data_IF_921995986382
#
_entry.id   IF_921995986382
#
_cell.length_a   1.000
_cell.length_b   1.000
_cell.length_c   1.000
_cell.angle_alpha   90.00
_cell.angle_beta   90.00
_cell.angle_gamma   90.00
#
_symmetry.space_group_name_H-M   'P 1'
#
loop_
_entity.id
_entity.type
_entity.pdbx_description
1 polymer ?
#
# COMPACT_ATOMS: atom_id res chain seq x y z
N UNK A 1 -22.32 -27.86 8.50
CA UNK A 1 -23.14 -26.32 7.60
C UNK A 1 -21.69 -25.65 8.21
N UNK A 2 -21.00 -24.76 7.40
CA UNK A 2 -19.66 -24.50 7.17
C UNK A 2 -19.75 -23.38 8.31
N UNK A 3 -18.88 -23.47 9.55
CA UNK A 3 -18.57 -21.95 10.27
C UNK A 3 -17.69 -21.36 9.14
N UNK A 4 -17.90 -19.96 9.17
CA UNK A 4 -16.98 -18.93 8.79
C UNK A 4 -16.47 -17.89 10.02
N UNK A 5 -15.20 -18.52 9.57
CA UNK A 5 -14.01 -17.51 10.67
C UNK A 5 -14.38 -15.70 9.69
N UNK A 6 -14.79 -14.90 10.81
CA UNK A 6 -14.46 -13.57 10.93
C UNK A 6 -12.91 -13.27 11.37
N UNK A 7 -12.18 -12.80 10.53
CA UNK A 7 -10.63 -12.29 10.93
C UNK A 7 -10.90 -11.04 11.28
N UNK A 8 -11.16 -10.69 12.70
CA UNK A 8 -10.51 -9.15 12.94
C UNK A 8 -9.52 -8.67 12.52
N UNK A 9 -9.18 -8.06 11.40
CA UNK A 9 -7.99 -7.09 10.85
C UNK A 9 -8.21 -6.12 12.25
N UNK A 10 -7.00 -6.23 12.95
CA UNK A 10 -6.53 -4.62 13.60
C UNK A 10 -5.29 -4.30 12.77
N UNK A 11 -6.14 -3.20 12.02
CA UNK A 11 -5.08 -2.30 11.14
C UNK A 11 -4.11 -1.81 11.82
N UNK A 12 -2.94 -2.14 12.10
CA UNK A 12 -1.77 -1.55 12.60
C UNK A 12 -0.65 -1.46 11.61
N UNK A 13 -0.83 0.54 11.66
CA UNK A 13 0.33 0.29 10.64
C UNK A 13 1.64 -0.05 11.15
N UNK A 14 1.84 -0.18 9.63
CA UNK A 14 3.03 -1.20 8.90
C UNK A 14 4.44 -0.16 8.62
N UNK A 15 5.22 0.38 9.85
CA UNK A 15 6.49 1.11 9.29
C UNK A 15 7.09 0.30 8.42
N UNK A 16 7.54 1.69 7.24
CA UNK A 16 8.54 1.10 6.56
C UNK A 16 10.04 1.14 7.07
N UNK A 17 10.38 0.12 7.53
CA UNK A 17 11.80 -0.07 7.60
C UNK A 17 12.42 -1.32 7.44
N UNK A 18 13.68 -1.12 6.41
CA UNK A 18 14.06 -2.85 5.98
C UNK A 18 14.78 -3.43 7.04
N UNK A 19 14.85 -2.98 8.12
CA UNK A 19 15.98 -3.56 9.64
C UNK A 19 14.57 -4.31 10.24
N UNK A 20 14.69 -5.81 10.48
CA UNK A 20 13.75 -6.11 11.33
C UNK A 20 14.39 -6.05 12.76
N UNK A 21 14.70 -5.30 13.66
CA UNK A 21 15.12 -5.26 15.03
C UNK A 21 14.38 -5.79 15.86
N UNK A 22 15.14 -7.32 16.58
CA UNK A 22 14.20 -7.94 17.36
C UNK A 22 15.15 -7.67 18.70
N UNK A 23 14.12 -7.93 19.71
CA UNK A 23 14.71 -7.76 21.17
C UNK A 23 15.86 -8.60 21.86
N UNK A 24 16.99 -8.22 22.16
CA UNK A 24 18.16 -9.74 22.61
C UNK A 24 17.83 -9.81 23.87
N UNK A 25 16.52 -9.30 24.82
CA UNK A 25 16.50 -10.09 26.05
C UNK A 25 15.69 -11.42 25.32
N UNK A 26 16.16 -12.59 26.45
CA UNK A 26 15.98 -13.80 26.36
C UNK A 26 14.54 -13.53 27.09
N UNK A 27 13.36 -14.39 26.29
CA UNK A 27 11.65 -14.94 26.24
C UNK A 27 11.02 -14.17 25.91
N UNK A 28 11.83 -12.74 25.15
CA UNK A 28 10.91 -11.51 25.02
C UNK A 28 11.25 -11.80 22.92
N UNK A 29 9.71 -11.75 22.45
CA UNK A 29 9.65 -11.73 20.99
C UNK A 29 9.51 -10.70 20.51
N UNK A 30 9.49 -9.72 21.32
CA UNK A 30 8.95 -8.29 20.35
C UNK A 30 9.86 -8.03 19.30
N UNK A 31 9.60 -7.83 18.18
CA UNK A 31 10.23 -7.25 16.81
C UNK A 31 9.85 -5.92 16.06
N UNK A 32 10.32 -5.37 15.42
CA UNK A 32 9.93 -3.56 14.82
C UNK A 32 9.07 -4.10 13.85
N UNK A 33 8.82 -5.40 13.55
CA UNK A 33 7.92 -5.66 12.03
C UNK A 33 6.62 -5.51 12.92
N UNK A 34 6.12 -6.14 14.24
CA UNK A 34 5.03 -6.32 14.44
C UNK A 34 4.47 -5.64 15.68
N UNK A 35 5.50 -4.33 16.17
CA UNK A 35 5.17 -3.65 16.97
C UNK A 35 5.71 -2.21 16.73
N UNK A 36 4.80 -1.62 16.42
CA UNK A 36 5.25 0.50 15.94
C UNK A 36 4.98 1.20 16.95
N UNK A 37 4.31 0.52 18.46
CA UNK A 37 3.87 1.30 19.46
C UNK A 37 5.97 1.40 20.67
N UNK A 38 6.06 -0.26 19.94
CA UNK A 38 7.74 -0.16 20.73
C UNK A 38 9.03 0.49 20.00
N UNK A 39 9.98 0.79 21.11
CA UNK A 39 10.70 1.43 20.42
C UNK A 39 12.26 0.34 21.10
N UNK A 40 13.20 0.75 19.93
CA UNK A 40 14.52 -0.17 20.24
C UNK A 40 15.36 0.35 20.33
N UNK A 41 16.09 0.16 21.45
CA UNK A 41 17.60 0.85 22.01
C UNK A 41 18.40 0.28 22.14
N UNK A 42 19.76 0.64 21.10
CA UNK A 42 20.93 0.07 20.90
C UNK A 42 22.00 0.44 22.63
N UNK A 43 22.77 -0.58 22.97
CA UNK A 43 23.64 -0.64 24.06
C UNK A 43 23.94 0.97 24.63
N UNK A 44 24.20 0.99 25.60
CA UNK A 44 25.69 2.57 25.68
C UNK A 44 26.76 2.51 25.40
N UNK A 45 27.05 3.49 24.72
CA UNK A 45 28.52 3.36 24.89
C UNK A 45 29.48 3.51 25.98
N UNK A 46 28.89 3.97 27.56
CA UNK A 46 29.42 3.96 28.39
C UNK A 46 29.90 2.42 28.99
N UNK A 47 30.95 2.21 29.14
CA UNK A 47 31.31 0.89 29.51
C UNK A 47 30.72 0.44 30.66
N UNK A 48 30.42 1.21 31.73
CA UNK A 48 29.60 0.46 33.45
C UNK A 48 27.95 0.62 32.89
N UNK A 49 27.46 1.56 32.18
CA UNK A 49 26.37 1.14 32.13
C UNK A 49 26.33 0.01 31.25
N UNK A 50 26.57 -0.50 30.03
CA UNK A 50 26.34 -1.50 29.32
C UNK A 50 27.31 -2.69 29.49
N UNK A 51 27.78 -2.60 31.14
CA UNK A 51 28.23 -3.59 31.79
C UNK A 51 26.70 -3.93 33.13
N UNK A 52 26.13 -3.14 33.43
CA UNK A 52 25.15 -3.11 34.06
C UNK A 52 23.83 -4.10 33.52
N UNK A 53 23.98 -3.14 31.99
CA UNK A 53 23.09 -3.71 30.65
C UNK A 53 22.99 -5.69 31.18
N UNK A 54 24.01 -5.85 30.47
CA UNK A 54 24.76 -7.49 30.27
C UNK A 54 24.35 -7.87 32.08
N UNK A 55 24.89 -7.67 32.88
CA UNK A 55 24.29 -8.44 34.18
C UNK A 55 22.91 -8.61 34.48
N UNK A 56 22.53 -7.60 33.98
CA UNK A 56 20.69 -7.62 34.32
C UNK A 56 19.79 -8.71 33.08
N UNK A 57 20.38 -8.40 31.93
CA UNK A 57 19.77 -9.50 31.13
C UNK A 57 20.71 -10.93 31.24
N UNK A 58 21.15 -11.37 31.93
CA UNK A 58 21.05 -12.40 32.23
C UNK A 58 21.26 -13.73 31.29
N UNK A 59 22.21 -13.10 29.99
CA UNK A 59 22.70 -14.33 28.96
C UNK A 59 24.33 -14.49 29.33
N UNK A 60 24.29 -16.01 29.54
CA UNK A 60 25.54 -16.66 29.22
C UNK A 60 26.57 -16.73 28.07
N UNK A 61 27.80 -16.12 27.62
CA UNK A 61 28.47 -16.05 26.51
C UNK A 61 27.56 -15.33 25.34
N UNK A 62 27.15 -14.28 25.48
CA UNK A 62 26.49 -12.75 25.00
C UNK A 62 27.83 -11.83 24.34
N UNK A 63 27.83 -12.09 22.72
CA UNK A 63 28.67 -10.96 22.03
C UNK A 63 27.77 -9.82 21.53
N UNK A 64 27.85 -8.76 22.22
CA UNK A 64 27.24 -7.63 22.15
C UNK A 64 27.75 -7.39 20.02
N UNK A 65 26.47 -7.13 19.39
CA UNK A 65 26.51 -6.84 17.87
C UNK A 65 26.06 -5.15 18.03
N UNK A 66 26.31 -4.55 17.20
CA UNK A 66 25.84 -3.63 16.37
C UNK A 66 24.02 -3.44 16.45
N UNK A 67 23.71 -4.55 15.78
CA UNK A 67 22.36 -5.00 15.90
C UNK A 67 21.60 -5.34 16.78
N UNK A 68 22.15 -5.49 18.31
CA UNK A 68 21.66 -6.21 19.67
C UNK A 68 20.84 -5.03 19.95
N UNK A 69 19.95 -4.80 20.07
CA UNK A 69 18.25 -3.67 20.93
C UNK A 69 17.98 -4.57 21.52
N UNK A 70 17.28 -3.42 22.69
CA UNK A 70 16.58 -3.95 23.96
C UNK A 70 15.18 -3.10 23.50
N UNK A 71 14.25 -3.45 23.77
CA UNK A 71 12.98 -3.06 23.83
C UNK A 71 12.62 -2.40 24.59
N UNK A 72 11.88 -1.22 24.87
CA UNK A 72 11.08 -0.16 25.76
C UNK A 72 10.39 -0.84 26.71
N UNK A 73 9.64 -2.11 26.43
CA UNK A 73 8.65 -2.48 27.21
C UNK A 73 10.06 -2.94 28.61
N UNK A 74 11.37 -3.04 28.70
CA UNK A 74 12.43 -3.70 29.81
C UNK A 74 13.15 -2.29 30.49
N UNK A 75 12.54 -1.41 30.29
CA UNK A 75 12.69 0.14 30.94
C UNK A 75 10.83 0.22 31.58
N UNK A 76 11.39 0.91 33.00
CA UNK A 76 10.01 1.37 33.63
C UNK A 76 9.83 2.94 32.49
N UNK A 77 8.09 3.20 32.96
CA UNK A 77 7.55 4.58 32.26
C UNK A 77 8.90 5.65 32.62
N UNK A 78 9.04 5.82 33.68
CA UNK A 78 9.54 6.87 34.20
C UNK A 78 11.04 7.25 33.80
N UNK A 79 11.61 5.94 32.90
CA UNK A 79 12.62 6.10 32.32
C UNK A 79 12.61 6.08 31.08
N UNK A 80 11.20 6.17 30.77
CA UNK A 80 11.13 6.33 29.20
C UNK A 80 10.88 8.22 28.52
N UNK A 81 11.56 9.29 28.10
CA UNK A 81 11.17 10.67 27.40
C UNK A 81 10.10 9.98 26.22
N UNK A 82 8.93 10.38 26.31
CA UNK A 82 8.16 10.64 25.45
C UNK A 82 8.09 11.81 24.55
N UNK A 83 8.13 11.30 23.15
CA UNK A 83 8.52 12.13 22.50
C UNK A 83 7.27 13.59 22.00
N UNK A 84 8.07 15.11 21.86
CA UNK A 84 7.20 16.11 21.65
C UNK A 84 6.29 16.27 20.56
N UNK A 85 6.53 15.48 19.40
CA UNK A 85 5.39 14.88 18.23
C UNK A 85 5.29 13.79 17.48
N UNK A 86 3.89 13.96 17.22
CA UNK A 86 3.70 12.87 16.86
C UNK A 86 4.28 11.41 15.99
N UNK A 87 5.26 12.02 14.82
CA UNK A 87 5.95 10.92 15.01
C UNK A 87 7.34 10.75 15.69
N UNK A 88 7.53 10.70 16.47
CA UNK A 88 9.23 10.98 17.63
C UNK A 88 8.75 9.59 18.00
N UNK A 89 10.37 8.89 18.31
CA UNK A 89 10.58 7.29 19.17
C UNK A 89 10.50 8.24 20.64
N UNK A 90 10.07 7.36 21.21
CA UNK A 90 10.62 6.99 23.06
C UNK A 90 11.99 7.51 22.84
N UNK A 91 13.09 7.85 23.61
CA UNK A 91 14.50 8.04 24.40
C UNK A 91 14.44 7.75 25.24
N UNK A 92 15.93 6.84 26.19
CA UNK A 92 15.82 6.61 27.42
C UNK A 92 16.56 7.78 27.77
N UNK A 93 16.29 8.21 29.19
CA UNK A 93 17.10 8.82 29.98
C UNK A 93 18.51 8.46 30.24
N UNK A 94 19.47 9.52 30.36
CA UNK A 94 20.86 9.28 30.49
C UNK A 94 21.41 8.36 31.68
N UNK A 95 21.47 7.18 31.76
CA UNK A 95 21.25 6.61 32.39
C UNK A 95 20.67 5.32 33.19
N UNK A 96 19.79 5.40 32.14
CA UNK A 96 18.34 4.19 32.12
C UNK A 96 19.15 2.61 32.43
N UNK A 97 18.50 1.58 33.26
CA UNK A 97 18.90 0.87 33.18
C UNK A 97 17.53 0.06 32.78
N UNK A 98 17.64 -1.22 31.77
CA UNK A 98 16.21 -2.23 32.05
C UNK A 98 16.28 -2.92 33.13
N UNK A 99 14.83 -3.00 33.54
CA UNK A 99 14.95 -3.66 35.09
C UNK A 99 13.57 -4.75 34.98
N UNK A 100 12.42 -4.29 34.09
CA UNK A 100 11.75 -4.92 33.99
C UNK A 100 12.10 -6.64 33.11
N UNK A 101 11.92 -7.34 33.60
CA UNK A 101 12.46 -9.08 33.12
C UNK A 101 11.25 -9.91 33.89
N UNK A 102 10.91 -11.02 32.99
CA UNK A 102 10.14 -11.86 33.64
C UNK A 102 10.79 -13.06 34.72
N UNK A 103 12.00 -12.83 35.07
CA UNK A 103 12.89 -13.57 35.79
C UNK A 103 13.08 -12.71 37.47
N UNK A 104 11.96 -11.22 37.15
CA UNK A 104 12.12 -10.30 38.65
C UNK A 104 10.59 -10.19 38.87
N UNK A 105 9.82 -11.22 38.61
CA UNK A 105 8.38 -10.85 38.73
C UNK A 105 7.74 -10.06 37.82
N UNK A 106 8.33 -10.14 36.69
CA UNK A 106 7.53 -8.87 36.28
C UNK A 106 6.36 -9.62 34.94
N UNK A 107 5.22 -10.02 35.33
CA UNK A 107 4.61 -10.54 33.83
C UNK A 107 4.47 -9.83 33.63
N UNK A 108 4.51 -9.41 32.39
CA UNK A 108 3.72 -8.42 31.59
C UNK A 108 2.38 -8.94 30.97
N UNK A 109 1.40 -8.39 31.12
CA UNK A 109 -0.21 -8.79 31.33
C UNK A 109 -0.04 -9.20 29.81
N UNK A 110 -0.42 -10.70 29.78
CA UNK A 110 -1.12 -11.16 28.82
C UNK A 110 -2.45 -10.43 27.99
N UNK A 111 -2.30 -10.26 26.71
CA UNK A 111 -3.85 -9.72 26.44
C UNK A 111 -4.56 -10.78 27.10
N UNK A 112 -5.51 -10.55 28.04
CA UNK A 112 -6.73 -11.29 28.78
C UNK A 112 -7.04 -12.22 27.53
N UNK A 113 -6.64 -13.45 27.74
CA UNK A 113 -7.38 -14.17 27.09
C UNK A 113 -8.75 -13.94 27.01
N UNK A 114 -9.25 -14.05 26.01
CA UNK A 114 -10.87 -13.44 25.93
C UNK A 114 -12.13 -14.27 26.42
N UNK A 115 -13.04 -13.51 27.48
CA UNK A 115 -14.43 -14.58 27.96
C UNK A 115 -14.38 -15.55 27.73
N UNK A 116 -14.12 -15.65 26.14
CA UNK A 116 -14.82 -17.06 25.70
C UNK A 116 -14.01 -18.50 25.79
N UNK A 117 -12.60 -18.60 26.38
CA UNK A 117 -11.90 -19.42 26.61
C UNK A 117 -12.52 -19.79 27.97
N UNK A 118 -13.33 -20.50 28.33
CA UNK A 118 -14.41 -21.07 29.76
C UNK A 118 -13.30 -22.11 30.08
N UNK A 119 -12.10 -22.20 31.05
CA UNK A 119 -11.35 -23.04 32.04
C UNK A 119 -12.88 -23.90 32.53
N UNK A 120 -13.10 -25.32 32.20
CA UNK A 120 -13.95 -26.12 32.71
C UNK A 120 -13.20 -26.15 34.18
N UNK A 121 -14.38 -25.97 35.48
CA UNK A 121 -14.43 -25.85 36.95
C UNK A 121 -14.41 -26.90 37.36
N UNK A 122 -13.80 -27.63 38.58
CA UNK A 122 -13.77 -28.85 38.79
C UNK A 122 -14.95 -28.78 39.98
N UNK A 123 -15.72 -30.07 40.14
CA UNK A 123 -16.62 -30.05 40.96
C UNK A 123 -16.30 -30.43 41.84
N UNK A 124 -16.85 -29.86 43.35
CA UNK A 124 -16.26 -29.93 44.52
C UNK A 124 -17.27 -31.40 45.05
N UNK A 125 -16.81 -31.42 46.42
CA UNK A 125 -18.31 -31.77 47.35
C UNK A 125 -17.43 -30.75 48.88
N UNK A 126 -18.06 -29.82 48.89
CA UNK A 126 -18.71 -29.71 50.29
C UNK A 126 -18.41 -30.18 52.14
N UNK A 127 -17.55 -29.25 52.85
CA UNK A 127 -18.00 -29.17 54.16
C UNK A 127 -17.08 -28.41 54.78
N UNK A 128 -17.53 -27.33 55.51
CA UNK A 128 -17.53 -26.79 56.87
C UNK A 128 -17.98 -25.24 57.17
N UNK A 129 -18.99 -25.43 58.05
CA UNK A 129 -19.04 -24.58 58.89
C UNK A 129 -18.88 -23.19 59.09
N UNK A 130 -19.73 -22.22 59.36
CA UNK A 130 -20.40 -21.05 59.62
C UNK A 130 -18.89 -20.46 60.37
N UNK A 131 -18.46 -19.02 59.95
CA UNK A 131 -18.49 -18.04 60.83
C UNK A 131 -18.71 -17.10 60.27
N UNK A 132 -20.19 -16.09 60.72
CA UNK A 132 -20.43 -14.95 60.04
C UNK A 132 -19.46 -13.83 60.92
N UNK A 133 -18.61 -13.31 59.40
CA UNK A 133 -18.58 -11.90 59.52
C UNK A 133 -18.99 -10.97 58.58
N UNK A 134 -20.38 -10.30 59.70
CA UNK A 134 -20.96 -8.98 57.94
C UNK A 134 -19.86 -8.21 57.52
N UNK A 135 -20.06 -8.39 56.19
CA UNK A 135 -19.65 -7.53 55.04
C UNK A 135 -20.42 -6.77 54.29
N UNK A 136 -21.21 -5.79 54.48
CA UNK A 136 -21.90 -5.22 53.44
C UNK A 136 -21.42 -5.24 52.26
N UNK A 137 -21.39 -6.11 51.26
CA UNK A 137 -21.44 -6.34 50.02
C UNK A 137 -22.71 -6.08 49.38
N UNK A 138 -22.48 -4.08 48.93
CA UNK A 138 -23.72 -4.22 47.93
C UNK A 138 -23.85 -4.93 46.48
N UNK A 139 -24.32 -5.81 46.65
CA UNK A 139 -24.71 -6.63 45.54
C UNK A 139 -24.89 -5.50 44.30
N UNK A 140 -23.69 -5.55 43.46
CA UNK A 140 -23.92 -4.26 42.14
C UNK A 140 -24.18 -5.78 41.25
N UNK A 141 -25.90 -5.30 40.70
CA UNK A 141 -26.95 -5.95 39.85
C UNK A 141 -26.01 -6.18 38.40
N UNK A 142 -25.02 -6.78 38.41
CA UNK A 142 -24.77 -7.15 37.19
C UNK A 142 -25.59 -8.22 36.29
N UNK A 143 -26.15 -8.39 36.86
CA UNK A 143 -27.31 -9.51 36.14
C UNK A 143 -28.80 -9.10 35.79
N UNK A 144 -28.68 -7.89 35.53
CA UNK A 144 -29.90 -7.44 34.61
C UNK A 144 -29.97 -7.49 33.21
N UNK A 145 -30.66 -8.49 32.86
CA UNK A 145 -30.58 -8.89 31.29
C UNK A 145 -31.12 -7.53 30.80
N UNK A 146 -30.44 -7.14 29.65
CA UNK A 146 -30.89 -5.92 29.19
C UNK A 146 -32.36 -6.16 28.54
N UNK A 147 -33.30 -5.49 28.85
CA UNK A 147 -34.42 -5.60 28.09
C UNK A 147 -34.78 -5.72 26.54
N UNK A 148 -35.16 -6.53 26.12
CA UNK A 148 -35.19 -7.05 24.90
C UNK A 148 -35.57 -5.61 23.85
N UNK A 149 -35.98 -4.46 24.41
CA UNK A 149 -36.03 -3.31 23.41
C UNK A 149 -34.89 -2.73 23.61
N UNK A 150 -33.94 -2.48 24.81
CA UNK A 150 -32.45 -1.86 24.41
C UNK A 150 -31.59 -2.65 23.36
N UNK A 151 -31.54 -4.33 23.79
CA UNK A 151 -30.72 -4.66 22.86
C UNK A 151 -31.84 -4.28 21.25
N UNK A 152 -32.51 -4.42 21.20
CA UNK A 152 -33.21 -3.87 19.85
C UNK A 152 -32.75 -2.65 19.30
N UNK A 153 -32.69 -1.68 20.22
CA UNK A 153 -32.28 -0.21 19.86
C UNK A 153 -31.17 -0.36 19.64
N UNK A 154 -29.90 -0.98 20.27
CA UNK A 154 -28.74 -1.30 19.99
C UNK A 154 -28.15 -1.89 19.17
N UNK A 155 -28.98 -2.44 18.67
CA UNK A 155 -28.72 -3.04 16.94
C UNK A 155 -28.97 -2.58 16.34
N UNK A 156 -30.03 -2.00 16.13
CA UNK A 156 -30.88 -1.01 14.84
C UNK A 156 -29.51 -0.07 14.90
N UNK A 157 -28.96 0.95 16.03
CA UNK A 157 -27.94 2.29 16.27
C UNK A 157 -26.73 1.45 15.37
N UNK A 158 -26.21 0.09 16.00
CA UNK A 158 -25.23 -0.61 14.76
C UNK A 158 -25.26 -0.83 13.73
N UNK A 159 -26.37 -1.01 12.77
CA UNK A 159 -26.73 -0.95 11.88
C UNK A 159 -26.83 0.39 10.93
N UNK A 160 -27.57 1.70 11.51
CA UNK A 160 -27.69 3.15 11.47
C UNK A 160 -26.30 3.53 11.51
N UNK A 161 -25.08 3.42 11.86
CA UNK A 161 -24.12 3.38 12.20
C UNK A 161 -22.94 2.37 11.27
N UNK A 162 -23.30 1.49 10.78
CA UNK A 162 -22.84 0.41 9.66
C UNK A 162 -23.30 1.20 7.81
N UNK A 163 -24.41 1.72 8.41
CA UNK A 163 -24.69 2.46 6.84
C UNK A 163 -24.36 4.19 6.96
N UNK A 164 -24.25 4.41 7.57
CA UNK A 164 -23.58 5.59 7.84
C UNK A 164 -21.91 5.86 7.72
N UNK A 165 -21.05 4.95 7.91
CA UNK A 165 -19.98 4.85 7.56
C UNK A 165 -19.59 4.30 5.49
N UNK A 166 -20.78 3.36 5.31
CA UNK A 166 -21.24 2.98 3.87
C UNK A 166 -21.10 4.14 2.92
N UNK A 167 -22.22 4.84 3.83
CA UNK A 167 -22.83 6.11 2.55
C UNK A 167 -21.00 7.35 2.53
N UNK A 168 -20.67 7.56 4.19
CA UNK A 168 -19.09 8.30 4.16
C UNK A 168 -18.29 7.43 3.28
N UNK A 169 -18.53 6.82 3.54
CA UNK A 169 -16.77 6.04 2.21
C UNK A 169 -17.39 5.79 0.77
N UNK A 170 -18.62 5.55 0.44
CA UNK A 170 -19.12 6.67 -0.80
C UNK A 170 -18.71 7.68 -0.95
N UNK A 171 -19.12 8.65 -0.22
CA UNK A 171 -18.76 10.12 -0.84
C UNK A 171 -17.53 10.90 -0.73
N UNK A 172 -16.68 9.88 -0.04
CA UNK A 172 -15.15 10.37 0.04
C UNK A 172 -14.71 9.43 -1.21
N UNK A 173 -15.18 8.78 -1.40
CA UNK A 173 -14.41 8.20 -2.87
C UNK A 173 -15.03 8.80 -4.05
N UNK A 174 -16.45 9.25 -4.19
CA UNK A 174 -16.69 10.23 -4.85
C UNK A 174 -15.91 11.27 -5.44
N UNK A 175 -15.69 12.52 -4.04
CA UNK A 175 -14.91 13.79 -3.98
C UNK A 175 -12.92 13.30 -4.26
N UNK A 176 -13.05 12.05 -3.90
CA UNK A 176 -11.79 11.68 -4.58
C UNK A 176 -11.64 11.53 -5.86
N UNK A 177 -12.72 10.96 -6.37
CA UNK A 177 -12.97 10.98 -8.00
C UNK A 177 -13.26 12.15 -8.92
N UNK A 178 -13.48 12.93 -8.45
CA UNK A 178 -13.46 14.58 -8.38
C UNK A 178 -12.20 15.09 -8.99
N UNK A 179 -11.74 15.00 -7.59
CA UNK A 179 -10.32 15.60 -7.58
C UNK A 179 -8.89 14.61 -8.37
N UNK A 180 -9.37 13.59 -8.26
CA UNK A 180 -7.99 13.27 -8.57
C UNK A 180 -8.46 12.67 -10.36
N UNK A 181 -7.26 13.47 -11.09
CA UNK A 181 -6.95 12.92 -12.64
C UNK A 181 -6.50 11.51 -12.57
N UNK A 182 -7.84 10.99 -13.24
CA UNK A 182 -8.19 9.48 -13.35
C UNK A 182 -9.05 9.11 -14.41
N UNK A 183 -9.00 8.13 -15.05
CA UNK A 183 -9.63 7.31 -16.23
C UNK A 183 -11.71 7.00 -15.53
N UNK A 184 -11.61 6.92 -14.31
CA UNK A 184 -13.13 6.69 -13.67
C UNK A 184 -13.75 8.05 -13.62
N UNK A 185 -12.95 9.07 -13.48
CA UNK A 185 -13.90 10.31 -13.77
C UNK A 185 -14.47 11.02 -14.96
N UNK A 186 -13.92 10.76 -15.58
CA UNK A 186 -14.68 10.32 -16.96
C UNK A 186 -15.19 9.82 -18.00
N UNK A 187 -15.14 8.15 -16.84
CA UNK A 187 -16.40 7.37 -17.12
C UNK A 187 -17.68 7.42 -17.90
N UNK A 188 -18.50 8.66 -17.15
CA UNK A 188 -19.64 9.34 -17.62
C UNK A 188 -20.15 9.89 -18.67
N UNK A 189 -18.76 10.31 -19.25
CA UNK A 189 -18.75 11.28 -20.52
C UNK A 189 -18.28 10.95 -21.80
N UNK A 190 -18.57 9.85 -22.77
CA UNK A 190 -18.43 9.29 -23.68
C UNK A 190 -17.17 10.44 -24.71
N UNK A 191 -18.02 12.07 -24.47
CA UNK A 191 -17.53 13.11 -25.22
C UNK A 191 -15.95 13.38 -24.74
N UNK A 192 -15.56 12.81 -22.85
CA UNK A 192 -14.55 13.01 -22.58
C UNK A 192 -13.28 12.33 -23.17
N UNK A 193 -14.12 11.37 -23.19
CA UNK A 193 -13.79 9.67 -23.25
C UNK A 193 -12.62 10.13 -24.68
N UNK A 194 -14.12 10.09 -25.26
CA UNK A 194 -13.05 10.65 -27.15
C UNK A 194 -11.98 11.43 -26.97
N UNK A 195 -11.94 12.29 -26.47
CA UNK A 195 -11.44 13.53 -26.45
C UNK A 195 -9.97 13.00 -25.86
N UNK A 196 -9.97 12.57 -24.82
CA UNK A 196 -8.90 12.27 -23.94
C UNK A 196 -8.08 10.75 -24.51
N UNK A 197 -8.70 10.07 -24.85
CA UNK A 197 -8.11 8.50 -25.83
C UNK A 197 -8.45 8.36 -27.01
N UNK A 198 -9.14 9.23 -28.00
CA UNK A 198 -9.75 8.80 -29.30
C UNK A 198 -10.74 7.34 -29.20
N UNK A 199 -10.89 6.92 -28.24
CA UNK A 199 -11.78 5.92 -28.14
C UNK A 199 -13.83 6.29 -28.53
N UNK A 200 -14.36 5.50 -29.42
CA UNK A 200 -15.53 6.19 -29.19
C UNK A 200 -16.95 6.34 -27.96
N UNK A 201 -16.08 5.52 -26.87
CA UNK A 201 -17.02 5.63 -25.92
C UNK A 201 -16.13 4.80 -24.57
N UNK A 202 -16.52 4.82 -23.54
CA UNK A 202 -15.96 4.14 -22.36
C UNK A 202 -15.63 2.69 -22.83
N UNK A 203 -17.19 2.43 -23.06
CA UNK A 203 -17.15 0.90 -23.16
C UNK A 203 -16.21 -0.02 -24.60
N UNK A 204 -16.03 1.11 -25.43
CA UNK A 204 -14.98 0.43 -26.06
C UNK A 204 -13.52 0.36 -25.83
N UNK A 205 -13.39 1.32 -25.08
CA UNK A 205 -12.08 1.88 -24.14
C UNK A 205 -11.63 0.75 -23.30
N UNK A 206 -12.87 0.38 -22.50
CA UNK A 206 -12.83 -0.88 -21.54
C UNK A 206 -12.31 -1.91 -22.43
N UNK A 207 -13.50 -2.37 -23.51
CA UNK A 207 -13.16 -3.82 -24.30
C UNK A 207 -11.95 -3.79 -24.78
N UNK A 208 -11.25 -2.77 -25.27
CA UNK A 208 -9.81 -3.18 -25.58
C UNK A 208 -8.87 -3.18 -24.17
N UNK A 209 -9.25 -2.65 -23.33
CA UNK A 209 -8.64 -2.92 -21.56
C UNK A 209 -8.99 -4.11 -21.49
N UNK A 210 -10.12 -4.83 -21.77
CA UNK A 210 -10.04 -6.34 -20.86
C UNK A 210 -9.26 -6.80 -21.66
N UNK A 211 -8.98 -6.89 -23.20
CA UNK A 211 -7.70 -7.46 -24.51
C UNK A 211 -6.63 -7.49 -23.55
N UNK A 212 -6.01 -6.82 -23.10
CA UNK A 212 -4.49 -6.55 -22.68
C UNK A 212 -4.09 -6.36 -21.57
N UNK A 213 -5.60 -6.27 -20.66
CA UNK A 213 -4.88 -6.51 -19.08
C UNK A 213 -3.94 -7.89 -18.70
N UNK A 214 -4.42 -8.90 -19.55
CA UNK A 214 -4.32 -10.18 -19.04
C UNK A 214 -2.60 -10.39 -19.50
N UNK A 215 -2.23 -9.22 -20.25
CA UNK A 215 -0.61 -9.36 -20.85
C UNK A 215 0.36 -8.25 -20.19
N UNK A 216 -0.39 -7.34 -19.26
CA UNK A 216 -0.05 -6.48 -18.62
C UNK A 216 1.43 -7.08 -17.18
N UNK A 217 1.23 -8.03 -16.85
CA UNK A 217 1.88 -8.89 -16.12
C UNK A 217 3.30 -9.32 -16.85
N UNK A 218 3.35 -9.18 -17.96
CA UNK A 218 4.52 -9.23 -18.88
C UNK A 218 5.14 -8.01 -19.06
N UNK A 219 4.66 -6.86 -18.82
CA UNK A 219 5.36 -5.29 -18.96
C UNK A 219 6.69 -5.73 -18.38
N UNK A 220 7.38 -5.50 -18.74
CA UNK A 220 9.01 -5.12 -18.36
C UNK A 220 9.15 -3.57 -18.14
N UNK A 221 9.87 -3.41 -16.79
CA UNK A 221 10.61 -1.73 -17.58
C UNK A 221 11.43 -1.36 -18.09
N UNK A 222 11.27 -0.55 -19.10
CA UNK A 222 12.15 -0.37 -20.29
C UNK A 222 13.32 -0.43 -19.65
N UNK A 223 13.92 0.38 -18.33
CA UNK A 223 14.94 0.97 -17.53
C UNK A 223 15.42 -0.33 -16.85
N UNK A 224 14.84 -1.27 -16.73
CA UNK A 224 15.77 -2.86 -16.03
C UNK A 224 15.95 -4.13 -17.53
N UNK A 225 14.91 -3.34 -18.30
CA UNK A 225 15.64 -4.08 -19.79
C UNK A 225 16.62 -3.72 -20.53
N UNK A 226 16.75 -2.16 -20.47
CA UNK A 226 18.63 -1.61 -20.96
C UNK A 226 19.43 -1.88 -20.22
N UNK A 227 18.99 -2.13 -18.59
CA UNK A 227 19.73 -2.00 -17.38
C UNK A 227 20.49 -4.32 -17.88
N UNK A 228 19.63 -4.92 -17.71
CA UNK A 228 19.88 -6.04 -18.24
C UNK A 228 20.53 -6.66 -19.53
N UNK A 229 20.31 -5.66 -20.23
CA UNK A 229 21.00 -6.20 -21.73
C UNK A 229 22.62 -5.29 -21.59
N UNK A 230 22.69 -4.52 -20.49
CA UNK A 230 23.89 -3.83 -20.80
C UNK A 230 24.31 -4.91 -19.51
N UNK A 231 24.18 -5.63 -19.27
CA UNK A 231 24.65 -6.88 -18.14
C UNK A 231 24.84 -8.26 -18.77
N UNK A 232 24.24 -8.34 -19.78
CA UNK A 232 23.86 -9.77 -20.83
C UNK A 232 23.24 -10.75 -19.29
N UNK A 233 22.38 -10.32 -18.72
CA UNK A 233 21.55 -11.05 -17.61
C UNK A 233 20.35 -11.41 -18.44
N UNK A 234 19.66 -12.77 -18.37
CA UNK A 234 18.31 -13.23 -18.69
C UNK A 234 17.29 -12.48 -17.60
N UNK A 235 16.42 -11.29 -18.17
CA UNK A 235 14.99 -11.22 -17.82
C UNK A 235 14.57 -11.70 -17.29
N UNK A 236 14.51 -12.51 -15.79
CA UNK A 236 13.63 -13.37 -15.47
C UNK A 236 12.44 -12.60 -15.08
N UNK A 237 11.29 -12.78 -15.56
CA UNK A 237 9.84 -11.92 -15.33
C UNK A 237 9.40 -12.34 -13.81
N UNK A 238 9.79 -11.52 -12.66
CA UNK A 238 9.19 -11.62 -11.78
C UNK A 238 9.59 -9.60 -11.26
N UNK A 239 8.07 -9.12 -11.71
CA UNK A 239 7.85 -7.54 -11.33
C UNK A 239 7.98 -7.67 -9.70
N UNK A 240 8.56 -8.00 -8.68
CA UNK A 240 8.29 -8.06 -7.30
C UNK A 240 7.10 -6.64 -7.04
N UNK A 241 6.29 -6.52 -7.09
CA UNK A 241 4.89 -5.55 -6.93
C UNK A 241 5.98 -4.46 -5.93
N UNK A 242 6.64 -2.96 -6.73
CA UNK A 242 7.09 -2.13 -5.92
C UNK A 242 5.88 -1.42 -5.86
N UNK A 243 5.86 -1.83 -3.65
CA UNK A 243 5.12 -0.98 -2.70
C UNK A 243 5.12 0.40 -3.22
N UNK A 244 5.96 1.25 -4.45
CA UNK A 244 5.52 2.71 -4.80
C UNK A 244 4.58 2.69 -5.81
N UNK A 245 3.62 2.21 -6.33
CA UNK A 245 2.23 1.50 -7.46
C UNK A 245 1.57 2.65 -6.97
N UNK A 246 1.81 4.16 -7.22
CA UNK A 246 0.61 5.33 -6.59
C UNK A 246 -0.33 5.50 -8.28
N UNK A 247 -0.38 4.96 -9.10
CA UNK A 247 -1.40 4.70 -10.13
C UNK A 247 -1.78 3.05 -10.45
N UNK A 248 -3.29 2.89 -10.44
CA UNK A 248 -3.45 1.82 -10.78
C UNK A 248 -2.75 1.77 -12.37
N UNK A 249 -2.91 0.25 -13.28
CA UNK A 249 -2.75 0.14 -14.53
C UNK A 249 -3.23 0.50 -15.51
N UNK A 250 -4.65 0.91 -15.11
CA UNK A 250 -5.56 1.35 -16.14
C UNK A 250 -4.99 3.17 -15.89
N UNK A 251 -4.90 3.55 -15.24
CA UNK A 251 -4.67 5.00 -15.16
C UNK A 251 -3.42 5.26 -15.49
N UNK A 252 -2.42 5.16 -15.64
CA UNK A 252 -1.36 4.54 -16.59
C UNK A 252 -1.15 4.88 -17.73
N UNK A 253 -2.26 3.83 -18.21
CA UNK A 253 -2.44 3.40 -19.89
C UNK A 253 -3.58 4.67 -20.21
N UNK A 254 -4.32 5.14 -19.61
CA UNK A 254 -5.13 6.55 -19.35
C UNK A 254 -4.06 7.41 -19.79
N UNK A 255 -3.52 7.77 -18.67
CA UNK A 255 -2.25 8.45 -19.30
C UNK A 255 -1.64 8.82 -20.77
N UNK A 256 -1.24 7.44 -20.84
CA UNK A 256 -0.04 7.34 -21.75
C UNK A 256 -1.23 7.47 -23.20
N UNK A 257 -2.69 7.18 -23.31
CA UNK A 257 -3.80 7.75 -24.29
C UNK A 257 -3.92 9.18 -24.84
N UNK A 258 -3.69 9.84 -23.14
CA UNK A 258 -3.79 11.35 -22.89
C UNK A 258 -2.64 11.87 -23.75
N UNK A 259 -1.35 10.94 -23.61
CA UNK A 259 0.16 11.58 -24.14
C UNK A 259 -0.77 11.31 -25.83
N UNK A 260 -1.31 10.79 -26.03
CA UNK A 260 -0.93 10.37 -28.16
C UNK A 260 -2.13 11.02 -28.12
N UNK A 261 -3.09 11.26 -27.92
CA UNK A 261 -4.58 11.91 -28.56
C UNK A 261 -4.52 13.40 -27.96
N UNK A 262 -4.52 13.82 -26.78
CA UNK A 262 -4.36 15.32 -26.67
C UNK A 262 -2.86 15.95 -27.44
N UNK A 263 -2.02 15.11 -26.94
CA UNK A 263 -0.68 15.44 -26.96
C UNK A 263 -0.19 16.89 -25.60
N UNK A 264 -0.44 16.06 -24.48
CA UNK A 264 -0.59 16.67 -23.49
C UNK A 264 1.28 16.35 -23.35
N UNK A 265 2.15 17.64 -23.20
CA UNK A 265 3.43 17.29 -22.37
C UNK A 265 3.35 16.85 -20.81
N UNK A 266 4.97 16.12 -21.07
CA UNK A 266 5.20 15.06 -19.59
C UNK A 266 5.08 16.05 -17.89
N UNK A 267 5.37 17.10 -18.18
CA UNK A 267 4.98 17.82 -17.43
C UNK A 267 3.91 18.65 -16.56
N UNK A 268 2.71 18.54 -18.06
CA UNK A 268 1.56 18.72 -17.57
C UNK A 268 0.81 17.23 -17.07
N UNK A 269 0.70 16.26 -17.27
CA UNK A 269 0.78 14.89 -17.41
C UNK A 269 1.39 14.72 -15.94
N UNK A 270 2.40 15.23 -15.69
CA UNK A 270 3.02 15.43 -14.31
C UNK A 270 2.13 15.53 -13.30
N UNK A 271 1.68 17.05 -13.83
CA UNK A 271 1.00 17.52 -12.47
C UNK A 271 -0.16 17.41 -12.66
N UNK A 272 -1.18 17.02 -13.74
CA UNK A 272 -2.57 16.15 -13.62
C UNK A 272 -2.57 14.69 -12.91
N UNK A 273 -1.39 13.94 -12.90
CA UNK A 273 -1.87 12.65 -12.54
C UNK A 273 -0.98 12.54 -10.28
N UNK A 274 -0.70 13.99 -10.63
CA UNK A 274 0.18 14.22 -9.22
C UNK A 274 1.60 13.63 -8.95
N UNK A 275 2.53 12.85 -10.21
CA UNK A 275 3.23 12.08 -10.33
C UNK A 275 4.43 13.10 -10.53
N UNK A 276 6.17 12.36 -10.31
CA UNK A 276 6.76 12.82 -10.62
C UNK A 276 6.89 12.79 -12.50
N UNK A 277 7.32 13.75 -12.74
CA UNK A 277 7.79 13.75 -14.71
C UNK A 277 8.62 12.71 -14.88
N UNK A 278 9.52 12.05 -14.56
CA UNK A 278 10.32 11.20 -14.27
C UNK A 278 9.61 9.58 -14.39
N UNK A 279 8.57 9.81 -13.37
CA UNK A 279 7.23 8.83 -13.90
C UNK A 279 6.38 8.77 -14.64
N UNK A 280 6.00 10.06 -15.20
CA UNK A 280 5.30 9.98 -16.45
C UNK A 280 6.32 9.45 -18.05
N UNK A 281 7.60 9.82 -17.86
CA UNK A 281 8.51 9.65 -19.29
C UNK A 281 8.54 8.17 -18.88
N UNK A 282 8.29 7.26 -18.00
CA UNK A 282 8.76 5.67 -17.64
C UNK A 282 7.52 5.15 -17.89
N UNK A 283 6.22 5.76 -17.51
CA UNK A 283 4.83 5.58 -18.13
C UNK A 283 4.76 5.20 -19.44
N UNK A 284 5.09 6.16 -20.16
CA UNK A 284 5.09 6.15 -21.64
C UNK A 284 5.91 5.52 -22.71
N UNK A 285 6.96 5.80 -22.04
CA UNK A 285 7.92 4.46 -22.50
C UNK A 285 7.99 3.09 -22.50
N UNK A 286 7.17 2.52 -21.64
CA UNK A 286 6.67 1.26 -20.77
C UNK A 286 5.90 1.11 -21.66
N UNK A 287 4.90 1.62 -21.90
CA UNK A 287 3.03 1.25 -22.75
C UNK A 287 3.53 1.27 -24.08
N UNK A 288 4.39 2.52 -24.90
CA UNK A 288 5.01 2.15 -26.54
C UNK A 288 5.49 1.07 -26.19
N UNK A 289 6.60 0.55 -25.45
CA UNK A 289 7.32 -0.68 -26.07
C UNK A 289 6.47 -2.21 -26.38
N UNK A 290 5.35 -1.94 -24.88
CA UNK A 290 4.16 -3.26 -24.56
C UNK A 290 3.14 -3.15 -25.38
N UNK A 291 2.78 -1.41 -25.90
CA UNK A 291 1.38 -2.09 -27.26
C UNK A 291 2.27 -2.17 -28.64
N UNK A 292 4.03 -1.66 -28.74
CA UNK A 292 4.52 -2.05 -30.55
C UNK A 292 4.64 -3.70 -30.20
N UNK A 293 5.00 -4.02 -29.23
CA UNK A 293 4.83 -5.85 -29.33
C UNK A 293 3.61 -6.29 -29.15
N UNK A 294 2.77 -5.87 -29.07
CA UNK A 294 1.72 -6.45 -28.58
C UNK A 294 0.62 -6.40 -29.71
N UNK A 295 0.68 -4.97 -30.54
CA UNK A 295 -0.11 -4.24 -31.79
C UNK A 295 0.85 -4.95 -32.78
N UNK A 296 2.21 -4.89 -33.07
CA UNK A 296 2.86 -5.35 -33.85
C UNK A 296 2.76 -6.66 -34.18
N UNK A 297 2.54 -7.85 -33.23
CA UNK A 297 2.19 -9.07 -33.90
C UNK A 297 1.03 -9.00 -34.90
N UNK A 298 0.10 -7.83 -34.96
CA UNK A 298 -1.30 -7.90 -35.48
C UNK A 298 -0.60 -7.27 -37.35
N UNK A 299 -0.70 -8.03 -37.95
CA UNK A 299 -0.33 -7.78 -39.72
C UNK A 299 -1.12 -7.18 -39.80
N UNK A 300 -1.56 -5.67 -39.78
CA UNK A 300 -2.37 -4.59 -39.91
C UNK A 300 -1.88 -4.15 -41.63
N UNK A 301 -0.66 -4.46 -42.15
CA UNK A 301 -0.11 -4.15 -43.00
C UNK A 301 -0.77 -5.23 -44.30
N UNK A 302 -0.26 -4.46 -45.14
CA UNK A 302 -0.38 -5.48 -46.79
C UNK A 302 0.96 -5.72 -47.26
N UNK A 303 1.47 -6.99 -47.40
CA UNK A 303 2.50 -7.41 -48.07
C UNK A 303 3.32 -6.43 -49.32
N UNK A 304 4.58 -6.29 -49.62
CA UNK A 304 5.30 -5.32 -50.46
C UNK A 304 4.46 -5.69 -51.84
N UNK A 305 4.15 -6.99 -52.21
CA UNK A 305 4.01 -7.18 -53.41
C UNK A 305 2.49 -6.93 -53.85
N UNK A 306 1.31 -7.15 -52.85
CA UNK A 306 0.07 -6.74 -53.34
C UNK A 306 0.05 -5.63 -53.31
N UNK A 307 1.05 -4.66 -52.22
CA UNK A 307 0.54 -2.77 -52.40
C UNK A 307 1.13 -2.93 -53.61
N UNK A 308 2.28 -3.37 -54.27
CA UNK A 308 2.53 -3.21 -55.52
C UNK A 308 1.71 -3.59 -57.16
N UNK A 309 1.08 -4.51 -56.48
CA UNK A 309 -0.43 -4.99 -57.86
C UNK A 309 -1.31 -4.47 -57.79
N UNK A 310 -1.67 -3.44 -56.70
CA UNK A 310 -2.93 -2.36 -56.91
C UNK A 310 -1.79 -0.69 -56.45
N UNK A 311 -0.99 -0.53 -56.95
CA UNK A 311 -0.48 0.68 -56.88
C UNK A 311 -0.65 1.70 -57.56
N UNK A 312 -2.01 3.18 -57.23
CA UNK A 312 -2.25 3.46 -58.17
C UNK A 312 -1.47 4.34 -59.25
N UNK A 313 -1.78 5.10 -60.11
CA UNK A 313 -0.83 5.75 -61.21
C UNK A 313 -0.18 6.65 -60.81
N UNK A 314 -0.74 7.36 -59.64
CA UNK A 314 -0.45 8.80 -59.33
C UNK A 314 1.09 8.05 -58.49
N UNK A 315 1.12 7.38 -57.73
CA UNK A 315 2.48 7.18 -57.23
C UNK A 315 3.41 6.36 -58.08
N UNK A 316 3.12 6.12 -59.17
CA UNK A 316 4.44 5.20 -60.14
C UNK A 316 5.80 6.32 -59.95
N UNK A 317 5.98 6.87 -59.55
CA UNK A 317 7.11 7.84 -59.55
C UNK A 317 7.84 7.41 -58.16
N UNK A 318 7.09 6.90 -57.56
CA UNK A 318 7.29 6.18 -55.71
C UNK A 318 7.11 4.86 -55.72
N UNK A 319 7.82 3.75 -56.36
CA UNK A 319 7.24 2.47 -56.33
C UNK A 319 7.72 1.60 -55.07
N UNK A 320 8.29 2.53 -54.27
CA UNK A 320 8.44 1.69 -53.08
C UNK A 320 7.74 2.34 -51.98
N UNK A 321 6.79 2.67 -52.29
CA UNK A 321 5.42 3.44 -51.50
C UNK A 321 5.00 2.16 -51.25
N UNK A 322 4.90 1.68 -49.64
CA UNK A 322 4.34 0.80 -49.07
C UNK A 322 3.09 1.08 -48.13
N UNK A 323 2.98 2.11 -47.77
CA UNK A 323 1.87 2.47 -46.63
C UNK A 323 1.66 4.64 -47.26
N UNK A 324 0.47 4.73 -47.14
CA UNK A 324 0.04 6.54 -46.79
C UNK A 324 -0.87 6.05 -45.10
N UNK A 325 0.16 7.58 -44.88
CA UNK A 325 -0.13 7.47 -43.70
C UNK A 325 -1.08 9.07 -43.51
N UNK A 326 -2.47 9.29 -43.49
CA UNK A 326 -2.90 10.54 -43.65
C UNK A 326 -2.90 11.19 -42.11
N UNK A 327 -1.85 11.91 -41.77
CA UNK A 327 -1.98 12.77 -40.31
C UNK A 327 -1.87 14.01 -40.25
N UNK A 328 -3.20 14.54 -40.05
CA UNK A 328 -3.66 15.82 -40.16
C UNK A 328 -2.80 16.40 -39.00
N UNK A 329 -1.61 17.07 -39.10
CA UNK A 329 -1.20 17.91 -38.09
C UNK A 329 -1.69 19.09 -38.20
N UNK A 330 -2.82 19.63 -37.31
CA UNK A 330 -2.91 20.64 -37.05
C UNK A 330 -1.24 21.73 -36.64
N UNK A 331 -0.94 22.13 -37.48
CA UNK A 331 -0.37 23.46 -36.79
C UNK A 331 -0.89 24.61 -36.99
N UNK A 332 -0.78 25.25 -35.67
CA UNK A 332 -0.92 25.95 -34.70
C UNK A 332 -0.45 27.03 -35.60
N UNK A 333 -0.55 28.07 -36.61
CA UNK A 333 0.13 29.31 -37.32
C UNK A 333 0.11 30.22 -36.40
N UNK A 334 0.95 30.42 -35.92
CA UNK A 334 1.70 31.41 -34.90
C UNK A 334 2.23 32.08 -35.97
N UNK A 335 1.17 33.44 -36.70
CA UNK A 335 2.20 34.63 -37.37
C UNK A 335 2.89 35.02 -36.79
N UNK A 336 3.73 34.37 -37.19
CA UNK A 336 5.42 35.39 -37.05
C UNK A 336 5.55 36.80 -37.81
N UNK A 337 4.54 38.08 -37.00
CA UNK A 337 4.82 39.08 -37.73
C UNK A 337 6.09 39.71 -38.03
N UNK A 338 6.48 40.24 -38.73
CA UNK A 338 8.14 40.37 -39.16
C UNK A 338 8.41 42.19 -38.33
N UNK A 339 9.18 42.38 -37.75
CA UNK A 339 8.89 43.32 -37.03
C UNK A 339 9.77 44.63 -38.19
N UNK A 340 8.91 45.56 -37.74
CA UNK A 340 8.49 46.60 -39.08
C UNK A 340 10.30 47.64 -38.98
N UNK A 341 10.88 48.29 -39.99
CA UNK A 341 11.70 48.50 -40.79
C UNK A 341 12.63 49.77 -39.68
#
# INVERSE_FOLDING_TARGET
MSRQKILKTEHLQRQVKNYSEHCCVPLCTASAKFNGVLSFHGFPTELELRRQWLVKIRRDNFTISSHSKVCSRHFATDQLIEPKTLDGRRRLVKGAVPTLFEWNHFTAQTPRASVWERRERPTEPVSREEQEERIDVRDHDYCSTPEPASLDMSSQATEDDSKTVEDLQKQLQELRVQREFCLQRFAGSDDNIQFYTRFPSYNHLMAFWFLIEPSIYKMVRVTRAISAAKRNEEVVTHARPSTRQLLQPIDKFFLFLCFLSVGLKERDLANRFNVHQSTVSRIIATWTSFLTTLLGSQCIWLTPAEVQAHLPEAFKDFPDTQVILDCRAEVSNTILTPPPK
#
